data_IF_110950325703
#
_entry.id   IF_110950325703
#
_cell.length_a   1.000
_cell.length_b   1.000
_cell.length_c   1.000
_cell.angle_alpha   90.00
_cell.angle_beta   90.00
_cell.angle_gamma   90.00
#
_symmetry.space_group_name_H-M   'P 1'
#
loop_
_entity.id
_entity.type
_entity.pdbx_description
1 polymer ?
#
# COMPACT_ATOMS: atom_id res chain seq x y z
N UNK A 1 7.34 14.51 -6.07
CA UNK A 1 7.04 13.23 -7.08
C UNK A 1 5.49 13.44 -6.50
N UNK A 2 4.23 13.71 -6.99
CA UNK A 2 3.01 13.62 -6.55
C UNK A 2 2.57 12.56 -6.24
N UNK A 3 1.48 12.98 -5.72
CA UNK A 3 0.99 11.68 -4.60
C UNK A 3 0.29 11.24 -5.15
N UNK A 4 -0.39 9.53 -5.25
CA UNK A 4 -1.31 8.84 -5.40
C UNK A 4 -1.56 8.43 -4.40
N UNK A 5 -2.98 8.20 -4.65
CA UNK A 5 -3.78 7.33 -3.47
C UNK A 5 -4.12 6.14 -4.01
N UNK A 6 -3.75 5.05 -2.92
CA UNK A 6 -3.77 3.65 -3.47
C UNK A 6 -4.98 2.91 -2.58
N UNK A 7 -6.07 2.68 -3.20
CA UNK A 7 -7.44 2.11 -2.26
C UNK A 7 -7.49 1.06 -3.34
N UNK A 8 -7.64 -0.14 -2.50
CA UNK A 8 -7.13 -1.85 -2.98
C UNK A 8 -8.36 -2.11 -2.70
N UNK A 9 -9.37 -1.79 -3.05
CA UNK A 9 -11.03 -1.86 -3.42
C UNK A 9 -11.24 -1.45 -4.64
N UNK A 10 -10.38 -0.72 -5.39
CA UNK A 10 -10.45 0.14 -6.63
C UNK A 10 -9.43 -1.28 -7.53
N UNK A 11 -10.44 -0.91 -8.83
CA UNK A 11 -9.13 -1.94 -9.73
C UNK A 11 -9.06 -0.89 -11.06
N UNK A 12 -8.97 0.25 -10.96
CA UNK A 12 -8.30 1.27 -11.43
C UNK A 12 -7.65 2.22 -10.43
N UNK A 13 -6.54 3.03 -10.81
CA UNK A 13 -5.93 4.13 -9.79
C UNK A 13 -5.11 4.91 -10.80
N UNK A 14 -5.56 6.21 -10.89
CA UNK A 14 -4.73 6.77 -11.21
C UNK A 14 -2.92 7.20 -11.39
N UNK A 15 -1.97 7.02 -12.04
CA UNK A 15 -1.22 7.09 -12.12
C UNK A 15 0.18 5.88 -11.35
N UNK A 16 -1.26 4.52 -11.42
CA UNK A 16 -0.13 3.30 -10.48
C UNK A 16 -0.97 1.96 -11.44
N UNK A 17 -0.28 1.22 -11.56
CA UNK A 17 -0.17 -0.03 -12.37
C UNK A 17 -0.84 -1.12 -11.50
N UNK A 18 -1.50 -2.09 -11.28
CA UNK A 18 -2.23 -2.71 -10.52
C UNK A 18 -2.02 -4.01 -11.30
N UNK A 19 -0.87 -4.82 -10.51
CA UNK A 19 -0.84 -6.30 -11.20
C UNK A 19 -1.43 -7.42 -10.02
N UNK A 20 -2.52 -7.99 -10.54
CA UNK A 20 -3.21 -9.10 -9.93
C UNK A 20 -2.95 -10.25 -10.35
N UNK A 21 -1.77 -10.70 -9.48
CA UNK A 21 -1.36 -12.12 -9.16
C UNK A 21 -2.22 -13.01 -8.83
N UNK A 22 -3.09 -12.81 -7.97
CA UNK A 22 -3.98 -13.59 -7.72
C UNK A 22 -4.73 -12.53 -6.68
N UNK A 23 -6.53 -13.12 -6.59
CA UNK A 23 -6.71 -12.47 -5.53
C UNK A 23 -6.42 -11.91 -4.29
N UNK A 24 -5.71 -13.12 -3.86
CA UNK A 24 -4.86 -12.86 -2.80
C UNK A 24 -3.89 -12.17 -2.60
N UNK A 25 -3.17 -11.45 -3.67
CA UNK A 25 -2.04 -10.71 -4.10
C UNK A 25 -1.75 -10.20 -5.23
N UNK A 26 -2.12 -8.82 -4.83
CA UNK A 26 -2.37 -7.87 -5.88
C UNK A 26 -0.95 -6.41 -5.58
N UNK A 27 -0.24 -6.26 -6.57
CA UNK A 27 1.05 -5.40 -6.55
C UNK A 27 0.33 -4.19 -7.64
N UNK A 28 0.76 -3.06 -6.51
CA UNK A 28 0.07 -1.69 -6.76
C UNK A 28 1.55 -0.85 -7.28
N UNK A 29 1.87 -0.39 -7.81
CA UNK A 29 3.06 0.19 -8.27
C UNK A 29 2.59 1.70 -9.07
N UNK A 30 3.52 2.75 -8.57
CA UNK A 30 3.27 3.61 -9.09
C UNK A 30 3.94 4.35 -9.90
N UNK A 31 3.65 4.99 -11.18
CA UNK A 31 4.48 5.31 -12.37
C UNK A 31 5.64 6.31 -11.67
N UNK A 32 6.70 6.76 -12.96
CA UNK A 32 7.64 7.41 -12.70
C UNK A 32 6.86 8.86 -12.20
N UNK A 33 8.29 9.40 -11.56
CA UNK A 33 7.26 11.06 -11.13
C UNK A 33 6.28 10.64 -10.17
N UNK A 34 5.77 10.07 -9.59
CA UNK A 34 4.68 9.76 -8.82
C UNK A 34 5.50 8.61 -7.60
N UNK A 35 4.15 8.91 -6.05
CA UNK A 35 4.85 8.62 -5.11
C UNK A 35 3.30 8.23 -4.52
N UNK A 36 3.27 7.30 -3.61
CA UNK A 36 2.00 6.73 -3.22
C UNK A 36 1.90 7.66 -1.76
N UNK A 37 0.86 8.31 -1.40
CA UNK A 37 0.87 9.29 -0.69
C UNK A 37 0.11 9.24 0.72
N UNK A 38 -0.93 8.17 -0.13
CA UNK A 38 -2.08 7.77 1.31
C UNK A 38 -2.28 6.24 0.79
N UNK A 39 -2.87 4.99 1.38
CA UNK A 39 -2.88 3.75 1.18
C UNK A 39 -4.31 3.93 2.17
N UNK A 40 -5.74 3.03 1.69
CA UNK A 40 -7.01 3.34 2.05
C UNK A 40 -7.52 1.41 1.43
N UNK A 41 -8.86 1.59 2.19
CA UNK A 41 -9.89 0.58 2.24
C UNK A 41 -10.80 1.32 2.22
N UNK A 42 -11.67 1.45 1.10
CA UNK A 42 -12.81 2.47 0.62
C UNK A 42 -12.64 3.14 1.58
N UNK A 43 -13.73 3.31 2.67
CA UNK A 43 -13.54 5.46 3.16
C UNK A 43 -12.66 5.47 4.59
N UNK A 44 -11.67 3.62 5.25
CA UNK A 44 -10.90 3.98 5.84
C UNK A 44 -9.55 4.14 5.28
N UNK A 45 -8.86 5.31 5.89
CA UNK A 45 -7.36 5.48 5.73
C UNK A 45 -6.58 4.91 6.40
N UNK A 46 -5.94 4.02 5.95
CA UNK A 46 -4.70 3.22 6.97
C UNK A 46 -3.51 3.67 6.74
N UNK A 47 -2.68 4.31 6.19
CA UNK A 47 -1.51 5.12 6.36
C UNK A 47 -1.68 6.55 5.26
N UNK A 48 -0.49 7.08 5.41
CA UNK A 48 -0.61 8.69 4.82
C UNK A 48 0.87 8.80 5.21
N UNK A 49 1.67 9.35 3.99
CA UNK A 49 2.79 9.54 3.82
C UNK A 49 3.41 11.17 3.87
N UNK A 50 4.27 11.68 3.85
CA UNK A 50 4.71 12.54 3.82
C UNK A 50 6.06 12.36 2.85
N UNK A 51 5.63 13.19 1.54
CA UNK A 51 6.50 12.77 0.67
C UNK A 51 7.72 13.13 -0.05
N UNK A 52 8.02 14.71 1.36
CA UNK A 52 9.17 15.05 1.67
C UNK A 52 9.88 14.48 2.49
N UNK A 53 9.61 13.59 3.45
CA UNK A 53 9.99 12.02 3.93
C UNK A 53 10.30 10.93 3.45
N UNK A 54 9.19 10.57 2.85
CA UNK A 54 9.35 9.34 2.43
C UNK A 54 8.62 9.07 1.49
N UNK A 55 8.99 8.32 0.44
CA UNK A 55 8.41 8.49 -1.53
C UNK A 55 8.06 6.75 -1.75
N UNK A 56 7.25 6.37 -0.97
CA UNK A 56 6.64 5.12 -1.19
C UNK A 56 6.10 4.99 -2.71
N UNK A 57 7.11 3.79 -3.61
CA UNK A 57 6.56 3.43 -4.42
C UNK A 57 5.72 2.32 -5.15
N UNK A 58 5.44 1.32 -3.87
CA UNK A 58 4.84 -0.32 -4.37
C UNK A 58 4.40 -0.27 -3.09
N UNK A 59 3.23 -0.98 -3.32
CA UNK A 59 1.86 -1.23 -1.99
C UNK A 59 1.51 -2.57 -2.54
N UNK A 60 1.81 -3.67 -1.95
CA UNK A 60 1.08 -4.55 -1.74
C UNK A 60 0.48 -5.02 -1.27
N UNK A 61 -0.91 -5.82 -1.42
CA UNK A 61 -1.94 -6.62 -0.98
C UNK A 61 -2.04 -8.02 -0.82
N UNK A 62 -1.56 -8.89 0.53
CA UNK A 62 -1.79 -9.94 0.17
C UNK A 62 -2.65 -10.89 1.43
N UNK A 63 -3.35 -12.04 1.14
CA UNK A 63 -4.15 -12.43 2.62
C UNK A 63 -2.93 -13.82 2.44
N UNK A 64 -3.20 -14.18 4.00
CA UNK A 64 -2.32 -14.88 4.66
C UNK A 64 -2.71 -15.30 5.27
N UNK A 65 -3.14 -16.67 6.11
CA UNK A 65 -3.64 -17.37 6.94
C UNK A 65 -5.16 -16.58 7.02
N UNK A 66 -6.17 -16.00 6.56
CA UNK A 66 -7.32 -15.83 5.61
C UNK A 66 -7.40 -14.20 6.66
N UNK A 67 -6.10 -13.62 6.79
CA UNK A 67 -5.51 -12.07 7.12
C UNK A 67 -4.92 -11.32 6.27
N UNK A 68 -6.00 -9.93 5.93
CA UNK A 68 -4.89 -9.28 4.80
C UNK A 68 -3.96 -8.57 5.62
N UNK A 69 -2.58 -8.33 5.17
CA UNK A 69 -1.86 -7.61 5.22
C UNK A 69 -1.15 -6.71 3.97
N UNK A 70 -0.53 -5.40 4.24
CA UNK A 70 -0.39 -4.38 3.60
C UNK A 70 1.29 -3.92 3.35
N UNK A 71 2.19 -4.47 2.52
CA UNK A 71 3.43 -4.25 2.54
C UNK A 71 3.78 -2.97 1.77
N UNK A 72 4.46 -1.85 2.24
CA UNK A 72 4.80 -0.84 1.90
C UNK A 72 5.94 -0.12 2.07
N UNK A 73 6.40 -0.33 0.67
CA UNK A 73 8.16 -0.20 -0.44
C UNK A 73 8.19 1.50 0.19
N UNK A 74 8.56 1.98 1.34
CA UNK A 74 8.94 3.45 1.29
C UNK A 74 10.28 3.89 1.16
N UNK A 75 11.33 3.08 0.55
CA UNK A 75 12.14 3.36 0.08
C UNK A 75 13.15 2.44 -0.02
N UNK A 76 14.45 2.02 -1.06
CA UNK A 76 14.60 1.41 -1.67
C UNK A 76 15.10 -0.38 -0.93
N UNK A 77 15.18 0.16 0.91
CA UNK A 77 15.73 -1.16 1.62
C UNK A 77 14.45 -0.86 2.83
N UNK A 78 13.34 -0.19 2.78
CA UNK A 78 12.46 -0.32 3.81
C UNK A 78 11.04 -0.60 3.75
N UNK A 79 10.67 -1.25 4.39
CA UNK A 79 9.40 -2.25 4.09
C UNK A 79 8.28 -1.87 5.40
N UNK A 80 7.41 -1.28 5.32
CA UNK A 80 6.51 -0.98 6.27
C UNK A 80 5.24 -2.36 6.01
N UNK A 81 5.16 -3.17 7.18
CA UNK A 81 4.07 -3.93 7.17
C UNK A 81 3.15 -3.64 7.70
N UNK A 82 1.44 -3.69 7.69
CA UNK A 82 0.56 -3.18 8.48
C UNK A 82 -0.14 -4.50 8.39
N UNK A 83 -0.69 -4.43 9.16
CA UNK A 83 -1.75 -6.32 9.16
C UNK A 83 -3.05 -5.61 9.97
N UNK A 84 -4.22 -6.18 9.44
CA UNK A 84 -5.28 -5.85 9.91
C UNK A 84 -5.65 -7.02 11.03
N UNK A 85 -6.11 -5.98 12.08
CA UNK A 85 -6.56 -6.55 13.22
C UNK A 85 -7.66 -6.19 13.97
N UNK A 86 -8.87 -7.11 13.80
CA UNK A 86 -10.14 -7.15 13.73
C UNK A 86 -10.64 -5.74 12.51
N UNK A 87 -11.41 -4.48 13.23
CA UNK A 87 -11.41 -3.77 11.95
C UNK A 87 -10.31 -2.25 12.27
N UNK A 88 -8.97 -2.77 13.01
CA UNK A 88 -8.02 -1.53 12.67
C UNK A 88 -6.63 -2.34 12.33
N UNK A 89 -6.11 -1.43 11.50
CA UNK A 89 -4.95 -1.61 10.55
C UNK A 89 -3.31 -1.18 11.93
N UNK A 90 -3.07 -2.06 12.47
CA UNK A 90 -1.68 -2.12 13.29
C UNK A 90 -0.33 -2.52 12.22
N UNK A 91 0.53 -1.14 12.42
CA UNK A 91 1.99 -1.89 11.78
C UNK A 91 2.93 -2.90 12.85
N UNK A 92 3.66 -3.73 11.93
CA UNK A 92 4.43 -4.83 12.51
C UNK A 92 5.99 -4.08 12.74
N UNK A 93 6.32 -3.93 13.58
CA UNK A 93 7.39 -3.90 13.43
C UNK A 93 8.51 -5.33 13.20
N UNK A 94 9.28 -4.98 12.01
CA UNK A 94 9.99 -5.68 11.65
C UNK A 94 11.35 -6.19 11.91
N UNK A 95 11.97 -6.49 13.06
CA UNK A 95 12.41 -7.47 14.05
C UNK A 95 14.01 -7.71 13.39
#
# INVERSE_FOLDING_TARGET
>A
ASGAVVDFQLESIDHVTIDKQSEEHIVYTAHEGYAVEKVKEGDSVIKTFDLKEQTPKTVVRHIKDNKPYVVIAVESALHLVLKKDGDKWVELEVA
#
